data_IF_047889928932
#
_entry.id   IF_047889928932
#
_cell.length_a   1.000
_cell.length_b   1.000
_cell.length_c   1.000
_cell.angle_alpha   90.00
_cell.angle_beta   90.00
_cell.angle_gamma   90.00
#
_symmetry.space_group_name_H-M   'P 1'
#
loop_
_entity.id
_entity.type
_entity.pdbx_description
1 polymer ?
#
# COMPACT_ATOMS: atom_id res chain seq x y z
N UNK A 1 17.68 31.21 86.37
CA UNK A 1 18.53 30.57 87.09
C UNK A 1 19.90 30.43 86.47
N UNK A 2 20.84 30.30 86.20
CA UNK A 2 21.61 30.15 86.89
C UNK A 2 22.08 29.14 86.52
N UNK A 3 24.03 28.41 86.47
CA UNK A 3 24.91 28.78 86.13
C UNK A 3 26.08 28.07 85.29
N UNK A 4 27.25 28.69 84.16
CA UNK A 4 27.84 29.63 84.48
C UNK A 4 28.76 29.60 83.52
N UNK A 5 29.56 31.60 83.12
CA UNK A 5 30.85 31.08 82.27
C UNK A 5 32.36 31.81 83.44
N UNK A 6 33.25 31.41 83.34
CA UNK A 6 33.93 32.44 82.54
C UNK A 6 34.58 31.75 81.40
N UNK A 7 35.98 31.90 80.82
CA UNK A 7 37.36 33.28 81.34
C UNK A 7 37.56 33.68 79.63
N UNK A 8 38.09 34.48 79.73
CA UNK A 8 39.41 35.34 79.17
C UNK A 8 40.44 34.50 78.54
N UNK A 9 41.14 35.22 77.10
CA UNK A 9 42.07 36.54 77.68
C UNK A 9 41.93 37.34 76.47
N UNK A 10 43.07 38.25 76.58
CA UNK A 10 42.70 39.84 75.49
C UNK A 10 43.96 39.90 74.92
N UNK A 11 44.57 41.14 74.52
CA UNK A 11 45.02 40.98 72.59
C UNK A 11 46.92 41.91 73.14
N UNK A 12 47.05 42.41 72.51
CA UNK A 12 47.29 43.47 72.05
C UNK A 12 47.82 44.05 70.60
N UNK A 13 47.47 45.49 69.95
CA UNK A 13 47.18 46.59 69.14
C UNK A 13 48.70 46.61 68.45
N UNK A 14 48.56 46.99 66.95
CA UNK A 14 49.37 47.63 66.08
C UNK A 14 50.34 47.48 66.05
N UNK A 15 51.30 48.76 65.16
CA UNK A 15 50.71 50.04 64.20
C UNK A 15 51.57 49.82 62.84
N UNK A 16 51.30 50.45 61.87
CA UNK A 16 51.96 51.04 60.41
C UNK A 16 53.34 50.79 60.43
N UNK A 17 53.56 51.05 59.05
CA UNK A 17 54.60 51.80 58.80
C UNK A 17 54.54 51.22 56.95
N UNK A 18 54.60 52.42 56.06
CA UNK A 18 54.67 52.33 54.93
C UNK A 18 56.17 52.93 54.48
N UNK A 19 57.02 52.18 53.48
CA UNK A 19 58.34 52.72 52.68
C UNK A 19 58.53 52.03 51.32
N UNK A 20 58.39 53.17 51.11
CA UNK A 20 59.53 53.24 49.52
C UNK A 20 60.92 52.75 50.27
N UNK A 21 61.48 52.81 48.63
CA UNK A 21 61.94 53.02 47.31
C UNK A 21 61.91 52.05 46.46
N UNK A 22 62.71 52.24 45.22
CA UNK A 22 62.46 51.91 43.68
C UNK A 22 63.01 50.54 43.28
N UNK A 23 62.21 49.76 42.18
CA UNK A 23 63.18 48.98 41.17
C UNK A 23 62.65 49.58 39.81
N UNK A 24 64.14 49.20 39.26
CA UNK A 24 64.10 49.60 37.47
C UNK A 24 63.57 47.85 36.57
N UNK A 25 62.55 48.14 35.58
CA UNK A 25 62.36 46.66 35.11
C UNK A 25 61.61 46.94 33.96
N UNK A 26 62.02 46.44 32.70
CA UNK A 26 61.50 46.27 30.99
C UNK A 26 59.66 46.22 30.80
N UNK A 27 59.54 47.64 30.45
CA UNK A 27 58.38 47.36 29.73
C UNK A 27 57.99 46.18 28.29
N UNK A 28 57.43 44.80 28.58
CA UNK A 28 57.47 44.26 27.04
C UNK A 28 56.18 44.02 26.69
N UNK A 29 55.54 44.28 25.67
CA UNK A 29 53.87 44.01 24.99
C UNK A 29 53.78 42.91 24.95
N UNK A 30 52.52 42.15 25.09
CA UNK A 30 52.28 40.62 24.66
C UNK A 30 50.58 40.65 24.39
N UNK A 31 49.89 40.80 22.98
CA UNK A 31 48.48 41.31 23.00
C UNK A 31 48.22 39.98 22.11
N UNK A 32 47.43 39.15 22.68
CA UNK A 32 46.92 37.63 22.18
C UNK A 32 46.27 37.10 23.15
N UNK A 33 45.00 36.20 23.16
CA UNK A 33 44.23 35.94 22.19
C UNK A 33 43.23 36.45 22.61
N UNK A 34 42.00 37.10 21.93
CA UNK A 34 40.46 36.78 22.18
C UNK A 34 39.97 36.22 21.39
N UNK A 35 40.14 34.63 21.41
CA UNK A 35 38.97 33.82 20.77
C UNK A 35 39.56 32.12 22.33
N UNK A 36 38.61 31.48 22.74
CA UNK A 36 37.17 31.09 21.72
C UNK A 36 35.83 31.27 22.97
N UNK A 37 35.05 31.74 22.76
CA UNK A 37 33.72 31.12 22.25
C UNK A 37 32.84 31.76 21.15
N UNK A 38 33.75 31.17 20.32
CA UNK A 38 32.45 31.18 18.74
C UNK A 38 31.64 29.94 19.05
N UNK A 39 30.82 29.48 20.05
CA UNK A 39 29.86 28.75 20.27
C UNK A 39 28.37 28.87 19.09
N UNK A 40 29.34 29.31 18.22
CA UNK A 40 28.28 29.08 17.07
C UNK A 40 27.58 27.17 16.56
N UNK A 41 26.51 27.40 17.03
CA UNK A 41 25.12 26.35 16.92
C UNK A 41 25.52 25.92 15.28
N UNK A 42 26.62 25.82 14.57
CA UNK A 42 26.68 24.42 13.79
C UNK A 42 26.65 22.86 14.27
N UNK A 43 25.27 22.32 14.77
CA UNK A 43 24.98 21.09 15.21
C UNK A 43 26.50 19.67 14.62
N UNK A 44 26.86 19.10 15.38
CA UNK A 44 27.75 18.31 15.53
C UNK A 44 27.23 17.43 13.88
N UNK A 45 28.70 17.34 13.04
CA UNK A 45 28.27 16.11 11.91
C UNK A 45 28.44 15.13 12.12
N UNK A 46 27.54 13.92 11.75
CA UNK A 46 28.81 12.54 11.85
C UNK A 46 27.84 11.48 10.57
N UNK A 47 29.10 10.99 9.89
CA UNK A 47 29.32 9.95 8.47
C UNK A 47 28.66 9.01 9.25
N UNK A 48 27.51 8.28 8.64
CA UNK A 48 27.20 7.09 9.49
C UNK A 48 27.91 5.82 8.73
N UNK A 49 29.27 6.06 8.34
CA UNK A 49 30.28 4.64 8.51
C UNK A 49 31.10 5.14 9.46
N UNK A 50 31.27 6.17 10.54
CA UNK A 50 31.84 6.51 11.88
C UNK A 50 31.11 6.34 13.09
N UNK A 51 29.70 6.46 12.50
CA UNK A 51 28.73 5.89 13.66
C UNK A 51 28.50 4.47 14.24
N UNK A 52 28.41 4.39 15.49
CA UNK A 52 28.31 3.27 16.57
C UNK A 52 26.69 3.04 16.39
N UNK A 53 25.91 1.98 16.45
CA UNK A 53 24.89 1.85 16.73
C UNK A 53 24.72 0.93 17.82
N UNK A 54 24.13 1.41 19.27
CA UNK A 54 24.04 0.59 20.37
C UNK A 54 23.04 0.66 20.76
N UNK A 55 22.20 -0.42 21.49
CA UNK A 55 20.60 -0.73 21.77
C UNK A 55 20.09 0.75 21.10
N UNK A 56 19.60 0.45 19.98
CA UNK A 56 19.00 1.59 19.22
C UNK A 56 19.35 2.97 19.19
N UNK A 57 20.54 3.24 19.68
CA UNK A 57 21.09 4.25 19.51
C UNK A 57 22.25 5.37 18.97
N UNK A 58 22.68 5.96 17.68
CA UNK A 58 22.91 6.61 17.29
C UNK A 58 24.62 6.62 18.50
N UNK A 59 25.75 7.05 18.09
CA UNK A 59 26.66 7.29 18.66
C UNK A 59 27.75 7.69 18.16
N UNK A 60 29.08 8.26 18.09
CA UNK A 60 29.85 9.46 17.75
C UNK A 60 30.99 8.60 18.01
N UNK A 61 31.77 7.01 17.02
CA UNK A 61 32.92 6.61 17.76
C UNK A 61 32.70 5.93 19.18
N UNK A 62 33.82 6.73 19.56
CA UNK A 62 33.81 5.89 21.69
C UNK A 62 32.99 6.99 22.25
N UNK A 63 31.75 7.50 21.89
CA UNK A 63 31.27 8.46 22.59
C UNK A 63 30.54 7.94 23.65
N UNK A 64 30.44 8.07 24.99
CA UNK A 64 30.22 7.38 26.29
C UNK A 64 28.45 7.75 26.10
N UNK A 65 28.44 9.14 25.73
CA UNK A 65 26.70 9.96 25.10
C UNK A 65 26.19 9.77 24.29
N UNK A 66 24.77 9.58 23.89
CA UNK A 66 23.74 9.49 22.21
C UNK A 66 24.30 10.94 21.75
N UNK A 67 24.68 10.42 20.11
CA UNK A 67 24.82 11.27 19.56
C UNK A 67 23.71 12.65 19.07
N UNK A 68 24.07 13.61 19.37
CA UNK A 68 22.92 14.42 18.69
C UNK A 68 23.37 15.64 17.97
N UNK A 69 22.62 16.02 16.67
CA UNK A 69 23.23 16.47 15.39
C UNK A 69 23.04 16.04 14.06
N UNK A 70 23.48 16.50 13.24
CA UNK A 70 23.11 15.99 11.60
C UNK A 70 23.88 14.48 11.17
N UNK A 71 23.60 13.53 11.53
CA UNK A 71 23.61 12.60 11.17
C UNK A 71 23.74 12.50 9.24
N UNK A 72 24.93 11.81 8.61
CA UNK A 72 25.03 11.89 7.13
C UNK A 72 25.35 10.87 6.39
N UNK A 73 24.96 10.45 4.96
CA UNK A 73 25.00 9.49 4.37
C UNK A 73 24.62 8.00 5.01
N UNK A 74 23.38 8.34 5.83
CA UNK A 74 22.11 7.20 5.88
C UNK A 74 21.71 6.35 5.16
N UNK A 75 21.77 4.87 4.62
CA UNK A 75 21.15 4.44 3.58
C UNK A 75 19.42 4.77 3.88
N UNK A 76 18.51 4.87 2.87
CA UNK A 76 17.07 5.05 3.12
C UNK A 76 16.24 3.77 3.70
N UNK A 77 16.96 2.55 3.06
CA UNK A 77 16.29 1.69 4.25
C UNK A 77 16.72 1.01 5.37
N UNK A 78 18.03 1.51 5.82
CA UNK A 78 18.28 1.72 7.84
C UNK A 78 17.35 2.43 8.20
N UNK A 79 16.97 3.40 7.37
CA UNK A 79 16.27 4.80 8.63
C UNK A 79 14.53 4.17 8.06
N UNK A 80 14.02 3.50 7.26
CA UNK A 80 12.85 3.50 6.86
C UNK A 80 12.61 2.08 6.55
N UNK A 81 12.97 1.31 6.80
CA UNK A 81 12.13 0.21 6.41
C UNK A 81 11.03 -0.77 7.82
N UNK A 82 12.21 0.00 8.91
CA UNK A 82 10.98 -0.82 10.08
C UNK A 82 9.86 0.25 10.42
N UNK A 83 9.58 1.03 9.87
CA UNK A 83 7.99 1.95 10.06
C UNK A 83 7.34 1.35 9.43
N UNK A 84 6.57 0.72 10.27
CA UNK A 84 5.19 0.47 9.72
C UNK A 84 4.43 0.61 9.36
N UNK A 85 4.17 1.99 9.61
CA UNK A 85 3.38 3.15 8.94
C UNK A 85 3.60 3.07 7.30
N UNK A 86 4.78 2.95 7.25
CA UNK A 86 5.43 3.32 5.59
C UNK A 86 5.44 1.96 4.93
N UNK A 87 5.01 0.64 5.64
CA UNK A 87 5.14 -0.53 4.93
C UNK A 87 4.15 -0.87 4.69
N UNK A 88 2.52 0.27 5.30
CA UNK A 88 1.37 0.21 5.11
C UNK A 88 0.85 0.97 3.62
N UNK A 89 1.41 1.92 3.97
CA UNK A 89 1.00 2.80 2.34
C UNK A 89 2.31 2.65 1.73
N UNK A 90 3.51 1.93 1.28
CA UNK A 90 4.17 1.20 0.33
C UNK A 90 3.10 0.28 -0.29
N UNK A 91 2.71 -1.08 0.69
CA UNK A 91 1.45 -1.82 0.28
C UNK A 91 0.50 -1.85 -0.76
N UNK A 92 -0.18 -0.56 -0.53
CA UNK A 92 -1.48 0.22 -1.02
C UNK A 92 -0.73 0.98 -2.19
N UNK A 93 0.16 1.59 -2.06
CA UNK A 93 0.91 2.58 -3.06
C UNK A 93 1.22 1.40 -4.11
N UNK A 94 1.81 0.20 -3.57
CA UNK A 94 2.08 -0.90 -4.93
C UNK A 94 1.17 -1.48 -5.76
N UNK A 95 0.12 -1.65 -4.71
CA UNK A 95 -1.33 -2.10 -5.48
C UNK A 95 -1.77 -1.13 -6.24
N UNK A 96 -1.87 0.04 -6.08
CA UNK A 96 -2.56 1.15 -7.23
C UNK A 96 -1.60 1.25 -8.02
N UNK A 97 -0.26 0.84 -8.24
CA UNK A 97 1.18 1.26 -9.41
C UNK A 97 0.81 0.16 -10.21
N UNK A 98 0.31 -1.00 -9.81
CA UNK A 98 0.12 -2.38 -11.05
C UNK A 98 -0.50 -1.84 -12.35
N UNK A 99 -1.38 -1.47 -12.44
CA UNK A 99 -1.79 -0.71 -13.68
C UNK A 99 -1.53 0.28 -14.40
N UNK A 100 -0.43 1.12 -13.64
CA UNK A 100 0.45 2.48 -14.35
C UNK A 100 1.58 1.58 -14.99
N UNK A 101 2.42 0.63 -14.27
CA UNK A 101 3.38 0.11 -15.36
C UNK A 101 3.16 -0.75 -16.14
N UNK A 102 4.54 -0.73 -17.46
CA UNK A 102 4.35 -1.08 -18.88
C UNK A 102 3.86 -2.71 -18.67
N UNK A 103 3.43 -3.26 -19.38
CA UNK A 103 3.27 -4.96 -19.25
C UNK A 103 4.73 -5.83 -19.47
N UNK A 104 5.64 -5.27 -19.59
CA UNK A 104 6.86 -5.69 -19.76
C UNK A 104 7.77 -5.29 -18.29
N UNK A 105 7.23 -4.50 -17.27
CA UNK A 105 7.29 -4.52 -16.05
C UNK A 105 6.25 -4.72 -14.92
N UNK A 106 5.82 -5.78 -15.28
CA UNK A 106 4.30 -6.34 -14.61
C UNK A 106 4.33 -7.65 -14.36
N UNK A 107 6.07 -8.15 -14.25
CA UNK A 107 6.74 -9.67 -13.47
C UNK A 107 5.99 -9.87 -12.35
N UNK A 108 4.85 -10.02 -11.62
CA UNK A 108 3.92 -10.19 -10.77
C UNK A 108 5.10 -10.88 -9.40
N UNK A 109 6.29 -11.57 -9.57
CA UNK A 109 6.83 -12.75 -8.60
C UNK A 109 7.79 -11.32 -8.22
N UNK A 110 7.91 -9.94 -8.35
CA UNK A 110 8.86 -9.20 -7.90
C UNK A 110 8.26 -8.64 -7.27
N UNK A 111 7.05 -8.16 -7.13
CA UNK A 111 6.15 -7.19 -6.61
C UNK A 111 5.34 -7.63 -5.34
N UNK A 112 4.87 -8.71 -5.81
CA UNK A 112 4.11 -9.02 -4.55
C UNK A 112 4.44 -9.78 -3.76
N UNK A 113 5.86 -10.52 -3.77
CA UNK A 113 7.03 -11.16 -3.19
C UNK A 113 8.23 -10.23 -2.57
N UNK A 114 8.05 -8.99 -2.63
CA UNK A 114 9.03 -7.69 -1.78
C UNK A 114 7.97 -7.06 -0.92
N UNK A 115 8.34 -6.39 0.26
CA UNK A 115 7.16 -5.29 1.19
C UNK A 115 7.46 -4.30 0.06
N UNK A 116 6.14 -3.65 0.11
CA UNK A 116 6.01 -2.91 -0.85
C UNK A 116 6.43 -1.58 -0.97
N UNK A 117 7.19 -1.14 0.72
CA UNK A 117 7.88 -0.14 0.61
C UNK A 117 9.34 -0.44 0.08
N UNK A 118 9.98 -1.31 0.21
CA UNK A 118 11.11 -1.74 -0.54
C UNK A 118 11.33 -1.54 -2.43
N UNK A 119 10.42 -1.80 -2.40
CA UNK A 119 9.82 -1.05 -4.03
C UNK A 119 10.28 0.37 -4.48
N UNK A 120 9.76 1.13 -3.48
CA UNK A 120 9.94 2.45 -3.47
C UNK A 120 11.12 3.25 -2.78
N UNK A 121 11.56 2.70 -2.42
CA UNK A 121 13.09 2.82 -1.64
C UNK A 121 14.16 2.47 -2.65
N UNK A 122 14.74 4.05 -3.76
CA UNK A 122 15.84 3.52 -4.30
C UNK A 122 17.48 3.33 -3.96
N UNK A 123 17.43 3.24 -2.71
CA UNK A 123 18.48 3.49 -2.35
C UNK A 123 19.36 4.26 -2.48
N UNK A 124 18.62 5.52 -2.01
CA UNK A 124 18.96 6.75 -1.68
C UNK A 124 19.61 6.78 -0.58
N UNK A 125 20.41 7.99 0.11
CA UNK A 125 21.12 9.10 1.28
C UNK A 125 20.77 9.94 1.79
N UNK A 126 20.92 9.46 3.36
CA UNK A 126 19.99 10.72 3.50
C UNK A 126 20.93 11.15 4.53
N UNK A 127 20.25 12.46 5.13
CA UNK A 127 21.05 13.92 6.06
C UNK A 127 19.56 13.66 6.52
N UNK A 128 20.15 13.09 8.00
CA UNK A 128 19.11 13.07 9.23
C UNK A 128 19.27 13.77 10.67
N UNK A 129 18.56 14.54 10.76
CA UNK A 129 18.88 14.85 12.07
C UNK A 129 18.64 14.19 13.24
N UNK A 130 19.09 14.26 14.25
CA UNK A 130 18.93 13.12 15.86
C UNK A 130 19.37 13.88 16.60
N UNK A 131 18.62 13.52 17.80
CA UNK A 131 18.23 14.00 19.26
C UNK A 131 18.23 12.64 20.22
N UNK A 132 19.35 12.71 21.08
CA UNK A 132 19.13 11.82 22.56
C UNK A 132 19.81 10.28 21.42
N UNK A 133 20.28 10.43 20.19
CA UNK A 133 20.71 9.25 19.62
C UNK A 133 19.97 8.68 18.89
N UNK A 134 18.36 9.47 18.83
CA UNK A 134 17.24 8.67 17.60
C UNK A 134 17.08 9.60 17.10
N UNK A 135 16.40 9.37 15.77
CA UNK A 135 16.01 10.45 14.60
C UNK A 135 14.64 11.18 15.54
N UNK A 136 15.11 12.60 14.78
CA UNK A 136 14.32 13.66 15.76
C UNK A 136 13.97 15.04 15.05
N UNK A 137 13.40 15.44 14.38
CA UNK A 137 13.40 16.23 13.26
C UNK A 137 13.52 16.00 11.69
N UNK A 138 14.30 16.80 10.39
CA UNK A 138 13.94 16.37 9.21
C UNK A 138 14.77 15.14 8.82
N UNK A 139 14.70 14.39 7.77
CA UNK A 139 15.15 13.62 6.90
C UNK A 139 15.17 13.80 5.45
N UNK A 140 16.48 14.01 4.98
CA UNK A 140 15.59 14.30 3.29
C UNK A 140 17.23 13.47 2.98
N UNK A 141 16.47 12.49 1.80
CA UNK A 141 17.28 11.34 0.91
C UNK A 141 17.51 11.43 -0.20
N UNK A 142 18.60 11.63 -1.03
CA UNK A 142 19.08 11.89 -2.54
C UNK A 142 19.45 10.45 -2.97
N UNK A 143 19.64 10.58 -4.52
CA UNK A 143 19.95 9.80 -5.26
C UNK A 143 21.38 9.93 -4.96
N UNK A 144 22.11 8.70 -5.16
CA UNK A 144 23.33 8.88 -4.84
C UNK A 144 24.55 9.32 -6.01
N UNK A 145 24.88 10.18 -5.24
CA UNK A 145 26.27 11.20 -6.29
C UNK A 145 25.47 12.22 -6.41
N UNK A 146 24.12 12.52 -6.61
CA UNK A 146 23.71 13.66 -7.21
C UNK A 146 22.58 14.47 -6.02
N UNK A 147 22.02 15.72 -6.27
CA UNK A 147 21.72 16.76 -5.70
C UNK A 147 20.16 16.21 -5.40
N UNK A 148 19.71 15.24 -6.33
CA UNK A 148 18.54 15.11 -6.76
C UNK A 148 17.88 14.59 -5.45
N UNK A 149 16.89 14.76 -4.93
CA UNK A 149 15.90 14.56 -3.30
C UNK A 149 15.06 13.21 -4.07
N UNK A 150 15.19 12.28 -3.30
CA UNK A 150 13.42 11.19 -3.88
C UNK A 150 12.95 10.88 -2.43
N UNK A 151 13.67 11.32 -0.75
CA UNK A 151 12.70 11.53 0.11
C UNK A 151 12.81 12.62 1.02
N UNK A 152 11.96 13.50 1.32
CA UNK A 152 11.54 14.32 2.25
C UNK A 152 10.62 13.58 3.13
N UNK A 153 10.74 13.40 4.33
CA UNK A 153 10.03 13.54 6.12
C UNK A 153 10.86 13.96 7.30
N UNK A 154 9.99 14.03 8.08
CA UNK A 154 10.92 14.11 9.47
C UNK A 154 10.19 13.01 10.72
N UNK A 155 11.01 12.74 11.52
CA UNK A 155 10.84 11.84 12.76
C UNK A 155 10.57 12.88 14.12
N UNK A 156 10.62 12.16 14.79
CA UNK A 156 9.95 12.52 16.56
C UNK A 156 10.35 11.15 17.12
N UNK A 157 11.05 11.11 18.13
CA UNK A 157 11.48 10.17 19.22
C UNK A 157 11.81 8.65 18.19
N UNK A 158 12.32 9.11 17.17
CA UNK A 158 12.62 7.72 16.26
C UNK A 158 11.70 7.07 15.28
N UNK A 159 10.09 7.67 15.25
CA UNK A 159 8.99 7.11 14.80
C UNK A 159 8.64 8.21 13.46
N UNK A 160 8.55 7.86 12.57
CA UNK A 160 8.03 9.15 11.55
C UNK A 160 6.67 10.04 12.29
N UNK A 161 6.73 11.07 11.82
CA UNK A 161 6.20 12.25 12.28
C UNK A 161 6.01 13.55 11.23
N UNK A 162 4.81 13.94 10.98
CA UNK A 162 5.04 15.21 10.09
C UNK A 162 4.43 14.38 8.33
N UNK A 163 4.99 15.09 7.72
CA UNK A 163 4.71 15.07 5.52
C UNK A 163 6.23 14.15 5.63
N UNK A 164 5.27 12.85 4.69
CA UNK A 164 6.73 12.30 3.59
C UNK A 164 6.16 12.46 2.31
N UNK A 165 6.86 12.89 1.52
CA UNK A 165 7.24 13.06 0.27
C UNK A 165 7.92 12.15 -0.69
N UNK A 166 7.72 10.88 -1.62
CA UNK A 166 8.48 10.18 -2.10
C UNK A 166 8.37 10.77 -3.55
N UNK A 167 9.56 10.80 -4.06
CA UNK A 167 9.44 11.07 -5.89
C UNK A 167 10.67 10.15 -6.49
N UNK A 168 10.42 9.44 -7.69
CA UNK A 168 10.60 8.20 -8.59
C UNK A 168 10.24 8.70 -9.91
N UNK A 169 9.98 7.61 -10.62
CA UNK A 169 9.22 7.28 -11.28
C UNK A 169 10.70 7.60 -13.04
N UNK A 170 9.97 7.56 -14.04
CA UNK A 170 10.89 7.31 -15.06
C UNK A 170 11.08 9.05 -15.60
N UNK A 171 9.86 10.20 -14.81
CA UNK A 171 10.72 11.77 -14.95
C UNK A 171 10.51 12.40 -13.79
N UNK A 172 11.19 11.93 -12.73
CA UNK A 172 11.37 12.94 -11.52
C UNK A 172 10.04 13.68 -11.44
N UNK A 173 9.14 12.74 -10.74
CA UNK A 173 7.91 13.60 -9.94
C UNK A 173 7.35 12.72 -8.64
N UNK A 174 6.76 13.44 -8.12
CA UNK A 174 6.02 12.42 -7.13
C UNK A 174 5.83 11.09 -7.28
N UNK A 175 5.69 10.01 -6.41
CA UNK A 175 4.87 8.84 -6.62
C UNK A 175 4.17 8.60 -5.42
N UNK A 176 4.54 8.94 -4.29
CA UNK A 176 3.33 9.07 -2.69
C UNK A 176 3.99 10.39 -1.85
N UNK A 177 2.67 10.92 -1.80
CA UNK A 177 3.01 11.62 -0.64
C UNK A 177 1.90 11.08 0.32
N UNK A 178 2.09 11.21 1.94
CA UNK A 178 1.89 10.43 2.71
C UNK A 178 1.87 11.46 4.20
N UNK A 179 1.17 11.38 5.35
CA UNK A 179 1.36 12.54 6.50
C UNK A 179 1.46 11.16 7.43
N UNK A 180 2.29 11.17 8.73
CA UNK A 180 2.39 10.34 9.74
C UNK A 180 2.45 11.36 11.29
N UNK A 181 1.84 10.50 11.86
CA UNK A 181 1.92 11.02 13.33
C UNK A 181 2.18 9.73 14.33
N UNK A 182 3.61 9.87 14.77
CA UNK A 182 4.18 8.81 16.08
C UNK A 182 3.86 7.56 15.21
N UNK A 183 4.88 6.91 13.70
CA UNK A 183 5.13 6.56 13.17
C UNK A 183 3.78 6.02 12.43
N UNK A 184 2.56 5.90 12.77
CA UNK A 184 1.12 5.55 12.33
C UNK A 184 0.69 6.29 10.90
N UNK A 185 0.39 6.06 10.04
CA UNK A 185 -0.76 7.08 8.69
C UNK A 185 -1.42 8.15 9.26
N UNK A 186 -1.86 9.68 9.06
CA UNK A 186 -2.51 10.06 9.41
C UNK A 186 -2.98 11.25 8.51
N UNK A 187 -4.38 11.35 8.18
CA UNK A 187 -4.59 12.61 6.84
C UNK A 187 -5.26 11.70 5.51
N UNK A 188 -4.59 11.99 4.49
CA UNK A 188 -4.67 11.99 3.08
C UNK A 188 -3.21 10.94 2.65
N UNK A 189 -3.59 9.83 2.25
CA UNK A 189 -1.89 9.79 1.23
C UNK A 189 -2.58 9.39 0.02
N UNK A 190 -1.63 10.16 -0.69
CA UNK A 190 -1.72 9.87 -2.31
C UNK A 190 -0.86 9.28 -3.02
N UNK A 191 -1.53 8.55 -3.78
CA UNK A 191 -0.44 7.72 -4.85
C UNK A 191 -0.29 8.20 -6.18
N UNK A 192 0.64 8.30 -7.19
CA UNK A 192 1.03 8.89 -7.94
C UNK A 192 1.34 7.99 -9.46
N UNK A 193 0.87 8.15 -10.81
CA UNK A 193 1.44 7.53 -11.45
C UNK A 193 3.17 7.22 -11.80
N UNK A 194 3.85 6.61 -12.20
CA UNK A 194 5.42 5.71 -12.06
C UNK A 194 6.05 6.81 -13.46
N UNK A 195 5.05 6.97 -14.86
CA UNK A 195 5.13 7.53 -15.72
C UNK A 195 5.25 8.89 -16.10
N UNK A 196 3.91 9.28 -15.82
CA UNK A 196 3.31 11.10 -15.68
C UNK A 196 3.57 11.53 -14.66
N UNK A 197 3.12 11.15 -13.44
CA UNK A 197 3.13 11.41 -12.08
C UNK A 197 1.79 12.38 -12.30
N UNK A 198 0.77 11.94 -12.54
CA UNK A 198 -0.84 12.23 -11.96
C UNK A 198 -1.17 11.25 -10.57
N UNK A 199 -1.99 12.28 -9.91
CA UNK A 199 -3.14 10.77 -9.08
C UNK A 199 -3.11 10.19 -9.75
N UNK A 200 -3.16 8.76 -8.93
CA UNK A 200 -4.28 8.25 -9.74
C UNK A 200 -5.05 7.17 -8.57
N UNK A 201 -4.74 7.88 -7.20
CA UNK A 201 -5.34 6.89 -6.11
C UNK A 201 -5.19 7.89 -4.70
N UNK A 202 -6.08 7.73 -3.53
CA UNK A 202 -5.90 8.30 -2.31
C UNK A 202 -6.40 7.55 -1.43
N UNK A 203 -5.84 7.32 -0.18
CA UNK A 203 -6.42 6.14 0.89
C UNK A 203 -6.29 7.27 1.76
N UNK A 204 -7.81 7.37 2.44
CA UNK A 204 -8.47 8.36 3.97
C UNK A 204 -7.26 7.60 5.61
N UNK A 205 -6.91 8.06 5.80
CA UNK A 205 -6.24 7.48 7.25
C UNK A 205 -6.37 8.34 8.63
N UNK A 206 -6.67 7.82 9.99
CA UNK A 206 -6.66 7.96 10.78
C UNK A 206 -6.03 7.50 11.93
N UNK A 207 -4.62 8.10 12.37
CA UNK A 207 -4.00 7.08 13.44
C UNK A 207 -3.66 5.64 13.07
N UNK A 208 -3.23 5.15 11.89
CA UNK A 208 -3.01 4.15 10.90
C UNK A 208 -4.13 2.93 10.69
N UNK A 209 -5.35 3.55 10.85
CA UNK A 209 -6.69 3.28 10.13
C UNK A 209 -7.32 3.86 9.00
N UNK A 210 -7.72 2.64 8.03
CA UNK A 210 -8.50 3.05 7.06
C UNK A 210 -10.03 4.15 7.34
N UNK A 211 -10.04 5.56 7.27
CA UNK A 211 -11.12 5.96 7.74
C UNK A 211 -11.66 7.04 7.12
N UNK A 212 -12.18 6.58 6.14
CA UNK A 212 -13.09 8.46 5.09
C UNK A 212 -13.54 8.00 3.58
N UNK A 213 -13.24 9.20 3.26
CA UNK A 213 -13.64 8.42 1.12
C UNK A 213 -11.95 8.03 1.02
N UNK A 214 -12.25 7.06 -0.10
CA UNK A 214 -10.75 6.38 -0.58
C UNK A 214 -11.44 6.44 -2.42
N UNK A 215 -10.66 7.00 -3.21
CA UNK A 215 -10.60 7.28 -4.43
C UNK A 215 -10.06 6.95 -5.06
N UNK A 216 -10.18 6.68 -6.59
CA UNK A 216 -8.95 6.09 -7.99
C UNK A 216 -9.49 6.57 -8.85
N UNK A 217 -8.22 7.47 -9.54
CA UNK A 217 -8.60 7.96 -10.76
C UNK A 217 -8.04 7.10 -11.91
N UNK A 218 -8.61 7.65 -13.17
CA UNK A 218 -7.71 6.79 -14.50
C UNK A 218 -6.96 7.73 -14.58
N UNK A 219 -5.28 7.05 -15.46
CA UNK A 219 -4.09 8.09 -15.64
C UNK A 219 -4.07 8.99 -16.98
N UNK A 220 -5.34 8.65 -17.90
CA UNK A 220 -5.47 9.48 -19.04
C UNK A 220 -6.49 10.33 -19.18
N UNK A 221 -7.18 10.26 -18.17
CA UNK A 221 -8.79 11.32 -18.12
C UNK A 221 -8.62 12.17 -16.86
N UNK A 222 -7.70 11.63 -15.87
CA UNK A 222 -8.25 12.30 -14.46
C UNK A 222 -9.51 11.82 -14.11
N UNK A 223 -10.38 11.51 -14.63
CA UNK A 223 -11.34 10.74 -14.37
C UNK A 223 -12.02 10.38 -12.61
N UNK A 224 -12.33 10.04 -12.11
CA UNK A 224 -13.15 9.17 -10.47
C UNK A 224 -13.01 7.57 -11.13
N UNK A 225 -12.34 6.86 -11.09
CA UNK A 225 -13.05 5.83 -11.91
C UNK A 225 -13.19 4.38 -10.34
N UNK A 226 -12.64 4.91 -9.20
CA UNK A 226 -13.14 4.00 -7.98
C UNK A 226 -13.84 4.94 -6.87
N UNK A 227 -14.74 5.18 -6.36
CA UNK A 227 -15.28 5.51 -4.66
C UNK A 227 -15.68 4.54 -3.56
N UNK A 228 -15.41 4.47 -2.63
CA UNK A 228 -15.32 3.87 -1.49
C UNK A 228 -15.27 4.41 -0.24
N UNK A 229 -16.50 3.94 0.99
CA UNK A 229 -16.17 4.39 2.31
C UNK A 229 -15.34 3.70 3.39
N UNK A 230 -14.51 3.61 3.94
CA UNK A 230 -13.51 3.03 5.07
C UNK A 230 -14.56 3.24 6.66
N UNK A 231 -14.67 2.38 6.96
CA UNK A 231 -14.86 2.84 8.60
C UNK A 231 -14.38 1.53 9.27
N UNK A 232 -13.42 2.30 9.70
CA UNK A 232 -12.53 0.95 11.23
C UNK A 232 -11.88 0.42 10.38
N UNK A 233 -11.62 0.90 9.57
CA UNK A 233 -10.42 0.11 8.38
C UNK A 233 -11.07 -0.96 7.55
N UNK A 234 -12.21 -0.84 7.38
CA UNK A 234 -13.44 -1.88 6.47
C UNK A 234 -14.02 -1.47 5.87
N UNK A 235 -14.22 -1.71 4.61
CA UNK A 235 -15.54 -0.83 3.69
C UNK A 235 -16.87 -0.71 4.10
N UNK A 236 -17.90 0.27 4.14
CA UNK A 236 -18.71 0.44 4.68
C UNK A 236 -19.88 1.22 3.63
N UNK A 237 -20.73 0.96 3.70
CA UNK A 237 -21.78 1.35 2.87
C UNK A 237 -21.74 1.17 1.15
N UNK A 238 -21.65 1.92 0.18
CA UNK A 238 -21.91 1.79 -1.45
C UNK A 238 -19.84 2.08 -1.62
N UNK A 239 -19.67 0.89 -2.61
CA UNK A 239 -18.86 0.83 -3.43
C UNK A 239 -19.27 1.11 -5.00
N UNK A 240 -18.46 2.05 -5.66
CA UNK A 240 -18.88 2.23 -6.89
C UNK A 240 -17.60 2.43 -7.79
N UNK A 241 -17.65 1.65 -8.94
CA UNK A 241 -16.59 1.48 -9.74
C UNK A 241 -17.27 2.69 -11.08
N UNK A 242 -16.71 3.34 -11.58
CA UNK A 242 -16.82 4.07 -13.13
C UNK A 242 -16.19 3.32 -14.77
N UNK A 243 -16.16 3.89 -15.50
CA UNK A 243 -15.60 3.46 -16.77
C UNK A 243 -14.43 4.41 -16.81
N UNK A 244 -13.45 4.63 -17.69
CA UNK A 244 -12.09 5.83 -17.58
C UNK A 244 -12.41 6.94 -17.87
N UNK A 245 -14.03 7.26 -18.52
CA UNK A 245 -14.27 8.42 -18.36
C UNK A 245 -14.82 9.38 -17.22
N UNK A 246 -14.82 8.48 -16.60
CA UNK A 246 -16.25 8.83 -14.79
C UNK A 246 -17.43 8.91 -15.26
N UNK A 247 -18.19 8.41 -16.43
CA UNK A 247 -19.78 8.92 -16.35
C UNK A 247 -20.78 8.08 -16.19
N UNK A 248 -19.99 6.54 -17.11
CA UNK A 248 -20.43 5.46 -16.62
C UNK A 248 -20.44 4.23 -15.39
N UNK A 249 -21.02 3.92 -14.69
CA UNK A 249 -21.12 2.75 -13.92
C UNK A 249 -20.63 1.58 -14.16
N UNK A 250 -19.75 0.98 -13.62
CA UNK A 250 -19.07 -0.51 -14.30
C UNK A 250 -19.14 -1.85 -13.23
N UNK A 251 -19.82 -1.04 -12.20
CA UNK A 251 -19.62 -1.62 -10.60
C UNK A 251 -20.46 -0.85 -9.40
N UNK A 252 -21.37 -1.66 -8.66
CA UNK A 252 -22.34 -1.38 -7.74
C UNK A 252 -22.14 -2.14 -6.65
N UNK A 253 -21.18 -1.78 -5.53
CA UNK A 253 -21.76 -3.07 -4.35
C UNK A 253 -22.08 -2.53 -3.02
N UNK A 254 -22.52 -2.87 -2.44
CA UNK A 254 -22.95 -2.40 -0.94
C UNK A 254 -22.35 -3.43 -0.33
N UNK A 255 -21.29 -2.81 0.94
CA UNK A 255 -20.33 -3.55 1.95
C UNK A 255 -20.98 -2.97 3.25
N UNK A 256 -21.43 -4.20 4.11
CA UNK A 256 -21.26 -3.79 5.80
C UNK A 256 -20.26 -4.46 6.72
N UNK A 257 -19.23 -3.63 7.30
CA UNK A 257 -18.11 -4.47 7.96
C UNK A 257 -17.15 -4.97 7.34
N UNK A 258 -16.66 -4.32 6.07
CA UNK A 258 -15.93 -4.86 4.98
C UNK A 258 -16.63 -6.69 4.63
N UNK A 259 -17.32 -6.78 4.21
CA UNK A 259 -18.38 -8.17 3.63
C UNK A 259 -19.27 -7.10 2.13
N UNK A 260 -19.48 -7.88 1.94
CA UNK A 260 -20.71 -7.92 0.79
C UNK A 260 -21.63 -8.02 1.34
N UNK A 261 -22.86 -6.74 1.19
CA UNK A 261 -23.99 -7.29 2.13
C UNK A 261 -25.23 -5.96 1.55
N UNK A 262 -26.18 -7.01 1.13
CA UNK A 262 -26.69 -5.82 -0.04
C UNK A 262 -26.91 -6.10 -1.33
N UNK A 263 -26.92 -5.03 -2.41
CA UNK A 263 -26.87 -5.37 -3.95
C UNK A 263 -25.69 -5.26 -4.29
N UNK A 264 -25.00 -6.12 -5.64
CA UNK A 264 -24.21 -5.95 -6.24
C UNK A 264 -24.49 -6.31 -7.73
N UNK A 265 -24.32 -5.10 -8.23
CA UNK A 265 -24.51 -5.45 -9.62
C UNK A 265 -23.16 -4.51 -10.77
N UNK A 266 -22.83 -5.36 -11.99
CA UNK A 266 -22.01 -4.76 -12.56
C UNK A 266 -22.63 -4.66 -14.19
N UNK A 267 -21.34 -4.12 -15.13
CA UNK A 267 -22.18 -3.51 -16.35
C UNK A 267 -20.45 -3.71 -17.54
N UNK A 268 -21.39 -4.58 -18.46
CA UNK A 268 -19.94 -3.75 -19.93
C UNK A 268 -19.99 -2.75 -19.59
N UNK A 269 -19.05 -2.83 -21.11
CA UNK A 269 -18.43 -1.06 -21.42
C UNK A 269 -19.47 -0.44 -22.26
N UNK A 270 -20.82 -1.40 -22.74
CA UNK A 270 -21.95 -0.55 -23.45
C UNK A 270 -22.83 -0.22 -22.67
N UNK A 271 -22.87 -0.53 -21.39
CA UNK A 271 -23.56 -0.50 -20.18
C UNK A 271 -24.64 -1.26 -20.27
N UNK A 272 -24.73 -2.96 -20.61
CA UNK A 272 -25.40 -3.84 -20.39
C UNK A 272 -25.31 -4.47 -18.53
N UNK A 273 -26.28 -4.19 -18.34
CA UNK A 273 -25.86 -5.09 -16.84
C UNK A 273 -25.76 -7.06 -17.30
N UNK A 274 -24.77 -7.29 -16.77
CA UNK A 274 -24.24 -8.33 -16.86
C UNK A 274 -24.12 -9.10 -15.77
N UNK A 275 -23.83 -8.85 -14.70
CA UNK A 275 -24.64 -9.53 -13.31
C UNK A 275 -25.59 -8.58 -12.41
N UNK A 276 -26.37 -9.04 -11.76
CA UNK A 276 -27.77 -9.24 -10.81
C UNK A 276 -27.35 -9.63 -9.73
N UNK A 277 -26.99 -9.76 -8.47
CA UNK A 277 -26.91 -10.41 -7.31
C UNK A 277 -27.22 -9.89 -6.32
N UNK A 278 -27.80 -10.42 -4.78
CA UNK A 278 -27.84 -9.71 -3.54
C UNK A 278 -26.70 -10.62 -2.84
N UNK A 279 -26.05 -10.03 -1.59
CA UNK A 279 -25.40 -10.58 -0.74
C UNK A 279 -25.63 -10.93 0.37
N UNK A 280 -25.01 -11.22 1.19
CA UNK A 280 -25.34 -11.43 3.13
C UNK A 280 -24.24 -11.73 3.61
N UNK A 281 -23.38 -10.83 4.32
CA UNK A 281 -22.09 -11.43 5.24
C UNK A 281 -21.23 -11.91 4.16
N UNK A 282 -20.94 -11.64 3.09
CA UNK A 282 -20.14 -12.28 2.00
C UNK A 282 -20.49 -13.23 1.10
N UNK A 283 -21.72 -13.48 1.41
CA UNK A 283 -22.40 -14.95 0.89
C UNK A 283 -23.19 -14.67 -0.66
N UNK A 284 -23.18 -15.01 -1.44
CA UNK A 284 -24.11 -15.02 -2.37
C UNK A 284 -25.60 -15.35 -2.27
N UNK A 285 -26.83 -14.77 -2.09
CA UNK A 285 -28.06 -14.91 -1.74
C UNK A 285 -29.37 -14.75 -2.91
N UNK A 286 -30.16 -15.98 -2.77
CA UNK A 286 -31.08 -16.10 -3.56
C UNK A 286 -32.46 -14.96 -2.97
N UNK A 287 -33.51 -14.48 -3.87
CA UNK A 287 -34.70 -14.01 -3.36
C UNK A 287 -35.34 -14.38 -1.87
N UNK A 288 -35.41 -15.48 -1.61
CA UNK A 288 -35.81 -16.06 -0.40
C UNK A 288 -35.13 -16.16 0.52
N UNK A 289 -33.72 -15.71 0.63
CA UNK A 289 -32.32 -14.86 1.18
C UNK A 289 -31.05 -16.10 1.56
N UNK A 290 -31.70 -17.68 0.58
CA UNK A 290 -30.92 -18.93 0.41
C UNK A 290 -29.98 -18.48 0.11
N UNK A 291 -28.55 -19.21 0.55
CA UNK A 291 -27.30 -19.23 0.06
C UNK A 291 -27.53 -20.27 -0.90
N UNK A 292 -26.49 -19.09 -2.15
CA UNK A 292 -27.05 -19.97 -4.02
C UNK A 292 -25.74 -20.65 -4.16
N UNK A 293 -24.89 -21.08 -3.44
CA UNK A 293 -24.05 -22.12 -3.28
C UNK A 293 -24.95 -23.55 -2.64
N UNK A 294 -25.28 -23.10 -1.51
CA UNK A 294 -25.65 -24.26 -1.17
C UNK A 294 -27.23 -24.85 -1.65
N UNK A 295 -28.02 -23.83 -2.34
CA UNK A 295 -29.10 -24.29 -3.61
C UNK A 295 -28.43 -25.09 -4.09
N UNK A 296 -26.93 -24.76 -5.04
CA UNK A 296 -26.59 -25.11 -6.23
C UNK A 296 -25.91 -26.65 -5.83
N UNK A 297 -25.64 -26.62 -4.54
CA UNK A 297 -25.41 -28.41 -4.27
C UNK A 297 -26.81 -29.17 -4.27
N UNK A 298 -27.79 -28.86 -3.90
CA UNK A 298 -28.74 -29.27 -3.69
C UNK A 298 -29.56 -29.83 -4.76
N UNK A 299 -29.43 -28.99 -5.72
CA UNK A 299 -29.60 -29.39 -7.18
C UNK A 299 -28.66 -30.49 -8.08
N UNK A 300 -27.53 -30.41 -7.57
CA UNK A 300 -26.35 -31.28 -7.97
C UNK A 300 -26.63 -32.67 -7.24
N UNK A 301 -26.96 -32.74 -5.92
CA UNK A 301 -27.70 -34.27 -5.66
C UNK A 301 -28.42 -34.37 -5.70
N UNK A 302 -30.13 -33.48 -6.51
CA UNK A 302 -30.89 -34.38 -6.91
C UNK A 302 -31.08 -34.01 -8.37
N UNK A 303 -29.65 -34.36 -9.28
CA UNK A 303 -28.99 -34.33 -10.23
C UNK A 303 -28.78 -35.99 -10.23
N UNK A 304 -27.69 -36.30 -9.04
CA UNK A 304 -27.03 -37.24 -9.15
C UNK A 304 -27.70 -38.46 -8.72
N UNK A 305 -28.88 -38.43 -8.19
CA UNK A 305 -29.64 -40.07 -7.55
C UNK A 305 -30.57 -39.96 -8.73
N UNK A 306 -30.43 -39.71 -9.81
CA UNK A 306 -31.31 -39.74 -11.55
C UNK A 306 -30.20 -41.48 -12.10
N UNK A 307 -31.05 -42.08 -11.94
CA UNK A 307 -29.74 -43.50 -12.87
C UNK A 307 -29.78 -42.71 -14.53
N UNK A 308 -28.62 -43.29 -15.14
CA UNK A 308 -28.19 -43.42 -16.42
C UNK A 308 -27.25 -41.55 -16.60
N UNK A 309 -27.63 -40.60 -15.72
CA UNK A 309 -27.27 -39.40 -15.75
C UNK A 309 -25.62 -39.26 -15.94
N UNK A 310 -24.55 -38.35 -16.96
CA UNK A 310 -22.98 -38.06 -16.45
C UNK A 310 -22.77 -38.19 -14.82
N UNK A 311 -21.60 -38.44 -14.66
CA UNK A 311 -21.44 -38.06 -13.17
C UNK A 311 -20.95 -36.72 -13.24
N UNK A 312 -20.56 -35.59 -14.53
CA UNK A 312 -20.42 -34.41 -13.87
C UNK A 312 -21.37 -33.70 -14.89
N UNK A 313 -22.37 -32.42 -14.43
CA UNK A 313 -23.56 -31.95 -15.14
C UNK A 313 -23.03 -30.99 -16.04
N UNK A 314 -23.67 -31.11 -17.27
CA UNK A 314 -23.09 -29.72 -17.95
C UNK A 314 -23.38 -28.43 -17.30
N UNK A 315 -22.00 -27.15 -17.66
CA UNK A 315 -21.69 -26.44 -17.18
C UNK A 315 -23.12 -25.26 -17.46
N UNK A 316 -23.85 -25.50 -18.91
CA UNK A 316 -25.06 -24.63 -18.90
C UNK A 316 -26.38 -25.30 -17.29
N UNK A 317 -26.64 -26.71 -17.47
CA UNK A 317 -27.21 -26.92 -16.28
C UNK A 317 -26.97 -26.47 -15.37
N UNK A 318 -25.53 -26.28 -14.69
CA UNK A 318 -25.12 -25.90 -13.67
C UNK A 318 -25.38 -24.31 -13.19
N UNK A 319 -25.43 -23.52 -14.74
CA UNK A 319 -25.67 -22.07 -14.65
C UNK A 319 -27.51 -21.79 -14.92
N UNK A 320 -28.34 -22.83 -15.16
CA UNK A 320 -29.27 -22.98 -14.58
C UNK A 320 -30.06 -23.09 -13.84
N UNK A 321 -29.37 -23.83 -12.45
CA UNK A 321 -29.68 -23.95 -11.16
C UNK A 321 -29.18 -22.83 -10.51
N UNK A 322 -27.79 -22.11 -10.90
CA UNK A 322 -27.67 -20.82 -10.74
C UNK A 322 -28.63 -19.47 -10.61
N UNK A 323 -29.29 -19.76 -11.90
CA UNK A 323 -30.89 -18.60 -11.79
C UNK A 323 -31.18 -19.08 -11.31
N UNK A 324 -32.17 -20.27 -11.29
CA UNK A 324 -33.28 -21.04 -10.15
C UNK A 324 -33.09 -20.79 -8.72
N UNK A 325 -31.76 -20.61 -8.04
CA UNK A 325 -31.44 -20.25 -6.89
C UNK A 325 -31.45 -19.28 -6.76
N UNK A 326 -30.73 -18.20 -7.52
CA UNK A 326 -31.42 -16.58 -7.38
C UNK A 326 -32.85 -16.32 -7.28
N UNK A 327 -33.66 -17.00 -8.20
CA UNK A 327 -34.50 -16.84 -8.13
C UNK A 327 -35.66 -17.73 -6.65
N UNK A 328 -34.88 -18.14 -5.57
CA UNK A 328 -35.47 -18.61 -4.65
C UNK A 328 -36.09 -19.98 -4.79
N UNK A 329 -35.72 -21.19 -5.82
CA UNK A 329 -35.95 -21.95 -6.89
C UNK A 329 -34.99 -22.90 -5.94
N UNK A 330 -35.49 -23.97 -5.15
CA UNK A 330 -35.21 -25.16 -4.70
C UNK A 330 -35.80 -26.46 -5.12
N UNK A 331 -34.80 -27.87 -5.16
CA UNK A 331 -35.25 -28.73 -6.65
C UNK A 331 -36.57 -29.07 -5.66
N UNK A 332 -37.57 -29.36 -6.48
CA UNK A 332 -38.67 -30.31 -5.40
C UNK A 332 -38.72 -31.71 -6.10
N UNK A 333 -39.14 -32.88 -5.25
CA UNK A 333 -38.93 -34.50 -4.86
C UNK A 333 -39.80 -34.65 -6.65
N UNK A 334 -40.60 -33.62 -7.15
CA UNK A 334 -41.35 -34.06 -8.54
C UNK A 334 -40.22 -33.55 -9.74
N UNK A 335 -39.22 -32.75 -9.36
CA UNK A 335 -38.57 -32.22 -10.92
C UNK A 335 -38.20 -33.37 -11.50
N UNK A 336 -38.36 -34.79 -11.58
CA UNK A 336 -38.19 -35.67 -12.99
C UNK A 336 -38.08 -35.19 -14.26
N UNK A 337 -38.68 -33.85 -14.54
CA UNK A 337 -39.37 -33.72 -15.68
C UNK A 337 -38.97 -31.74 -16.08
N UNK A 338 -37.50 -31.97 -15.62
CA UNK A 338 -36.71 -30.60 -16.43
C UNK A 338 -36.72 -30.32 -17.97
N UNK A 339 -36.54 -29.59 -18.76
CA UNK A 339 -37.02 -29.48 -20.09
C UNK A 339 -35.78 -29.97 -20.96
N UNK A 340 -35.67 -31.43 -20.66
CA UNK A 340 -34.88 -32.74 -21.54
C UNK A 340 -35.53 -32.69 -23.19
N UNK A 341 -36.55 -32.47 -23.61
CA UNK A 341 -37.25 -32.33 -24.87
C UNK A 341 -37.60 -31.77 -26.05
N UNK A 342 -37.12 -31.45 -26.23
CA UNK A 342 -36.81 -30.59 -27.75
C UNK A 342 -35.63 -30.57 -28.61
N UNK A 343 -35.34 -31.96 -29.20
CA UNK A 343 -34.09 -31.77 -30.27
C UNK A 343 -34.74 -31.82 -31.71
N UNK A 344 -35.22 -30.71 -31.90
CA UNK A 344 -35.76 -30.13 -33.21
C UNK A 344 -34.65 -30.23 -33.84
N UNK A 345 -33.95 -30.50 -35.41
CA UNK A 345 -33.14 -30.46 -35.86
C UNK A 345 -32.56 -29.28 -36.52
N UNK A 346 -31.89 -27.87 -36.32
CA UNK A 346 -31.74 -26.99 -36.70
C UNK A 346 -30.43 -26.69 -36.63
N UNK A 347 -29.98 -26.23 -37.52
CA UNK A 347 -28.10 -26.50 -38.18
C UNK A 347 -27.15 -25.81 -36.48
N UNK A 348 -26.10 -25.87 -36.19
CA UNK A 348 -25.44 -25.72 -35.64
C UNK A 348 -24.84 -24.16 -35.94
N UNK A 349 -24.89 -23.23 -35.16
CA UNK A 349 -24.50 -22.03 -35.23
C UNK A 349 -22.53 -22.11 -35.34
N UNK A 350 -22.13 -21.03 -35.18
CA UNK A 350 -21.00 -20.88 -35.71
C UNK A 350 -19.95 -21.61 -35.09
N UNK A 351 -19.95 -21.03 -33.45
CA UNK A 351 -19.58 -20.91 -32.41
C UNK A 351 -19.12 -22.17 -31.85
N UNK A 352 -20.07 -23.21 -32.18
CA UNK A 352 -19.66 -24.92 -31.72
C UNK A 352 -18.90 -25.52 -32.56
N UNK A 353 -18.36 -25.12 -33.31
CA UNK A 353 -16.88 -25.03 -34.60
C UNK A 353 -15.75 -25.07 -33.82
N UNK A 354 -15.62 -23.61 -33.34
CA UNK A 354 -14.55 -22.84 -32.90
C UNK A 354 -14.25 -23.45 -31.51
N UNK A 355 -15.27 -23.74 -31.12
CA UNK A 355 -15.35 -24.89 -29.57
C UNK A 355 -14.83 -26.10 -29.33
N UNK A 356 -14.97 -26.68 -30.84
CA UNK A 356 -14.29 -28.04 -31.31
C UNK A 356 -13.08 -28.49 -31.25
N UNK A 357 -12.47 -26.86 -31.99
CA UNK A 357 -11.25 -27.05 -32.75
C UNK A 357 -10.40 -26.40 -31.15
N UNK A 358 -10.75 -25.87 -30.79
CA UNK A 358 -10.49 -25.53 -28.85
C UNK A 358 -10.28 -26.61 -28.31
N UNK A 359 -11.33 -27.96 -28.15
CA UNK A 359 -11.12 -28.74 -27.61
C UNK A 359 -9.84 -30.01 -27.84
N UNK A 360 -10.26 -30.05 -29.16
CA UNK A 360 -8.97 -30.27 -29.95
C UNK A 360 -7.47 -30.53 -29.54
N UNK A 361 -7.17 -28.60 -29.56
CA UNK A 361 -6.09 -28.14 -29.63
C UNK A 361 -5.46 -28.51 -27.52
N UNK A 362 -6.19 -28.36 -27.08
CA UNK A 362 -5.94 -28.61 -25.37
C UNK A 362 -6.27 -30.27 -25.34
N UNK A 363 -7.00 -31.01 -26.06
CA UNK A 363 -6.19 -32.22 -25.64
C UNK A 363 -4.76 -33.19 -26.28
N UNK A 364 -4.85 -32.21 -27.05
CA UNK A 364 -3.06 -32.74 -27.48
C UNK A 364 -1.96 -31.70 -26.34
N UNK A 365 -2.37 -30.85 -26.35
CA UNK A 365 -1.13 -29.96 -26.14
C UNK A 365 -1.26 -29.46 -24.71
N UNK A 366 -2.12 -29.89 -23.59
CA UNK A 366 -2.75 -29.94 -22.14
C UNK A 366 -3.99 -29.03 -22.20
N UNK A 367 -4.59 -29.51 -20.93
CA UNK A 367 -5.85 -28.57 -20.98
C UNK A 367 -5.54 -27.30 -20.45
N UNK A 368 -4.99 -26.70 -19.95
CA UNK A 368 -4.43 -25.56 -19.77
C UNK A 368 -3.82 -24.36 -20.76
N UNK A 369 -3.60 -25.37 -22.20
CA UNK A 369 -3.49 -24.74 -23.24
C UNK A 369 -3.38 -23.11 -23.53
N UNK A 370 -3.05 -22.56 -23.13
CA UNK A 370 -3.58 -20.89 -24.06
C UNK A 370 -3.86 -20.52 -25.57
N UNK A 371 -5.45 -20.23 -25.44
CA UNK A 371 -5.73 -20.18 -27.33
C UNK A 371 -5.12 -18.99 -27.67
N UNK A 372 -4.54 -18.18 -28.55
CA UNK A 372 -4.44 -17.27 -28.88
C UNK A 372 -5.49 -16.49 -29.75
N UNK A 373 -5.31 -15.16 -29.76
CA UNK A 373 -6.55 -14.78 -31.02
C UNK A 373 -6.42 -14.77 -32.12
N UNK A 374 -5.26 -15.33 -32.69
CA UNK A 374 -4.33 -15.65 -34.14
C UNK A 374 -5.84 -16.95 -34.40
N UNK A 375 -5.07 -17.93 -33.01
CA UNK A 375 -5.62 -19.34 -33.39
C UNK A 375 -7.24 -19.19 -33.60
N UNK A 376 -7.95 -18.55 -32.37
CA UNK A 376 -9.62 -18.20 -32.52
C UNK A 376 -9.82 -17.71 -34.47
N UNK A 377 -9.11 -17.27 -34.77
CA UNK A 377 -9.63 -16.50 -35.91
C UNK A 377 -9.39 -17.34 -37.15
N UNK A 378 -8.14 -18.20 -36.76
CA UNK A 378 -8.03 -19.34 -38.09
C UNK A 378 -8.94 -20.65 -37.75
N UNK A 379 -9.33 -20.74 -36.80
CA UNK A 379 -10.33 -21.13 -36.43
C UNK A 379 -11.84 -21.25 -37.12
N UNK A 380 -12.53 -20.06 -36.74
CA UNK A 380 -13.34 -19.03 -37.00
C UNK A 380 -13.53 -19.52 -38.89
N UNK A 381 -12.30 -19.10 -39.52
CA UNK A 381 -12.26 -19.30 -41.09
C UNK A 381 -12.19 -20.72 -41.60
N UNK A 382 -11.69 -21.49 -40.80
CA UNK A 382 -11.78 -23.18 -40.98
C UNK A 382 -13.36 -23.48 -41.00
N UNK A 383 -14.03 -23.13 -39.98
CA UNK A 383 -14.82 -23.20 -39.32
C UNK A 383 -16.26 -22.81 -40.80
N UNK A 384 -16.01 -21.40 -40.86
CA UNK A 384 -16.78 -20.61 -42.48
C UNK A 384 -16.44 -21.33 -43.49
N UNK A 385 -15.51 -22.42 -43.86
CA UNK A 385 -15.22 -23.62 -44.67
C UNK A 385 -15.58 -24.99 -44.12
N UNK A 386 -16.32 -25.23 -43.21
CA UNK A 386 -16.80 -26.31 -42.78
C UNK A 386 -16.42 -27.19 -42.50
N UNK A 387 -14.72 -26.89 -42.16
CA UNK A 387 -13.69 -27.93 -41.69
C UNK A 387 -13.61 -27.70 -40.46
N UNK A 388 -13.36 -29.42 -40.01
CA UNK A 388 -13.55 -29.64 -38.08
C UNK A 388 -12.26 -30.35 -38.07
N UNK A 389 -11.45 -30.29 -36.57
CA UNK A 389 -10.75 -31.02 -36.44
C UNK A 389 -10.65 -32.40 -36.60
N UNK A 390 -9.30 -33.03 -36.91
CA UNK A 390 -9.31 -34.07 -37.38
C UNK A 390 -9.63 -35.62 -36.42
#
# INVERSE_FOLDING_TARGET
MHRHAPLLFDPPSKPMKRTHVPGRGAALVAVAIAAVLLAGCKGEVLDYRNAQMVNGKVYDGSANEPFSGKLTNVPDRSLLIEQAGLQLAGKLASIALVDSLPASERNAQSFLGRSGAEILLSGAVCDVQIEGGVPDGSAVCKAPQSDLVRIETSFKHGALNGPLKLSGGQNEGPLLEATFNNGQLDGTEKVYSWTDHKLIHTFPWNNGVASGTEEAFDPNTGAVVKRATFVDGKYEGEVVHYAPDGKQVTLRATYVNGKLNGPYKEWDAGGSLIADKTYSSGVEVGADGSDVGACVNEWDDAYRVVPGRPAFPPAELQLQWKISCRAGKHPSASDSGLPGAAVSGEKPAPDSCVEAWTAAYRHENGVDAIVTADQLGEWQSRCKAAKRPS
#
